data_IF_333384653687
#
_entry.id   IF_333384653687
#
_cell.length_a   1.000
_cell.length_b   1.000
_cell.length_c   1.000
_cell.angle_alpha   90.00
_cell.angle_beta   90.00
_cell.angle_gamma   90.00
#
_symmetry.space_group_name_H-M   'P 1'
#
loop_
_entity.id
_entity.type
_entity.pdbx_description
1 polymer ?
#
# COMPACT_ATOMS: atom_id res chain seq x y z
N UNK A 1 9.04 6.41 -5.24
CA UNK A 1 8.49 5.92 -4.15
C UNK A 1 7.52 4.67 -4.43
N UNK A 2 7.35 3.59 -3.95
CA UNK A 2 6.79 2.51 -4.46
C UNK A 2 5.86 2.34 -3.19
N UNK A 3 4.38 2.75 -2.65
CA UNK A 3 3.86 1.96 -1.31
C UNK A 3 3.20 0.64 -1.63
N UNK A 4 3.95 -0.14 -0.63
CA UNK A 4 3.62 -1.41 -1.45
C UNK A 4 2.27 -2.50 -0.18
N UNK A 5 1.45 -2.55 -1.09
CA UNK A 5 0.09 -3.15 0.12
C UNK A 5 0.26 -4.34 0.59
N UNK A 6 -0.35 -4.93 1.52
CA UNK A 6 -0.07 -6.17 2.14
C UNK A 6 -0.55 -7.07 1.33
N UNK A 7 -1.30 -7.35 0.59
CA UNK A 7 -1.25 -8.33 -0.47
C UNK A 7 -0.36 -8.71 -0.76
N UNK A 8 0.85 -7.62 -1.44
CA UNK A 8 2.27 -7.90 -2.12
C UNK A 8 3.15 -8.11 -1.25
N UNK A 9 3.24 -7.94 0.03
CA UNK A 9 3.93 -8.04 1.26
C UNK A 9 3.68 -9.88 2.07
N UNK A 10 2.73 -10.24 1.38
CA UNK A 10 1.95 -11.61 2.09
C UNK A 10 2.89 -12.35 1.00
N UNK A 11 2.27 -12.10 0.22
CA UNK A 11 2.58 -12.95 -1.11
C UNK A 11 4.45 -13.31 -1.37
N UNK A 12 5.36 -11.99 -0.87
CA UNK A 12 6.73 -12.23 -1.16
C UNK A 12 7.12 -13.00 0.24
N UNK A 13 6.61 -12.97 1.52
CA UNK A 13 6.96 -13.58 2.93
C UNK A 13 6.82 -14.77 2.78
N UNK A 14 5.42 -15.65 1.89
CA UNK A 14 5.13 -17.02 1.03
C UNK A 14 6.59 -17.36 0.05
N UNK A 15 6.74 -16.47 -0.41
CA UNK A 15 7.88 -16.81 -1.85
C UNK A 15 8.59 -15.49 -2.57
N UNK A 16 9.59 -14.99 -1.89
CA UNK A 16 10.53 -14.04 -2.22
C UNK A 16 10.25 -13.72 -3.41
N UNK A 17 9.76 -12.15 -4.15
CA UNK A 17 9.43 -11.36 -4.89
C UNK A 17 10.48 -10.29 -5.41
N UNK A 18 11.25 -11.23 -6.49
CA UNK A 18 12.84 -10.17 -7.16
C UNK A 18 12.25 -8.82 -7.20
N UNK A 19 11.31 -8.10 -7.63
CA UNK A 19 11.41 -6.98 -8.19
C UNK A 19 11.24 -5.94 -6.69
N UNK A 20 10.36 -6.71 -5.58
CA UNK A 20 10.40 -5.84 -4.36
C UNK A 20 11.68 -5.99 -3.55
N UNK A 21 12.52 -7.03 -3.77
CA UNK A 21 13.85 -7.43 -3.35
C UNK A 21 14.01 -5.90 -3.93
N UNK A 22 14.67 -6.08 -5.08
CA UNK A 22 15.16 -4.53 -6.18
C UNK A 22 15.08 -3.05 -5.32
N UNK A 23 13.43 -3.46 -5.39
CA UNK A 23 12.81 -1.75 -4.42
C UNK A 23 13.76 -1.68 -2.79
N UNK A 24 13.63 -2.79 -2.14
CA UNK A 24 14.02 -2.64 -0.87
C UNK A 24 15.74 -2.38 -0.78
N UNK A 25 16.13 -2.98 -1.62
CA UNK A 25 17.56 -2.59 -1.38
C UNK A 25 18.23 -1.16 -2.01
N UNK A 26 17.34 -0.59 -2.95
CA UNK A 26 17.32 1.39 -3.51
C UNK A 26 16.79 1.71 -2.36
N UNK A 27 16.04 0.80 -1.32
CA UNK A 27 15.28 2.68 -0.24
C UNK A 27 14.16 2.81 -1.18
N UNK A 28 13.71 2.31 -2.23
CA UNK A 28 12.14 2.83 -2.96
C UNK A 28 10.94 2.19 -2.39
N UNK A 29 10.82 1.79 -1.25
CA UNK A 29 9.47 1.36 -0.52
C UNK A 29 9.22 2.04 0.63
N UNK A 30 8.09 2.42 0.58
CA UNK A 30 7.24 2.76 1.66
C UNK A 30 6.27 2.16 2.12
N UNK A 31 5.74 2.48 3.48
CA UNK A 31 4.77 1.72 3.78
C UNK A 31 3.68 2.70 4.69
N UNK A 32 2.70 1.90 5.49
CA UNK A 32 1.65 2.22 6.20
C UNK A 32 0.89 1.96 7.59
N UNK A 33 0.92 2.47 8.50
CA UNK A 33 0.01 2.17 9.70
C UNK A 33 -0.60 0.94 9.28
N UNK A 34 -1.45 1.20 8.80
CA UNK A 34 -2.47 0.02 8.12
C UNK A 34 -2.50 -1.13 7.45
N UNK A 35 -1.09 -0.93 6.26
CA UNK A 35 -0.40 -2.44 5.66
C UNK A 35 0.26 -2.92 7.01
N UNK A 36 1.07 -2.19 7.73
CA UNK A 36 1.64 -2.94 8.95
C UNK A 36 0.86 -3.76 9.94
N UNK A 37 -0.61 -2.96 10.17
CA UNK A 37 -1.33 -3.57 10.81
C UNK A 37 -2.17 -4.72 10.40
N UNK A 38 -2.45 -4.83 9.03
CA UNK A 38 -2.88 -6.16 8.29
C UNK A 38 -1.85 -7.18 8.42
N UNK A 39 -0.52 -6.62 8.22
CA UNK A 39 0.40 -8.30 8.29
C UNK A 39 0.55 -8.58 9.29
N UNK A 40 0.39 -7.45 10.59
CA UNK A 40 0.16 -8.12 12.22
C UNK A 40 -0.65 -8.68 12.54
N UNK A 41 -2.09 -9.06 11.81
CA UNK A 41 -3.12 -9.60 11.83
C UNK A 41 -2.71 -11.20 11.11
N UNK A 42 -1.86 -11.43 10.49
CA UNK A 42 -2.22 -12.43 9.68
C UNK A 42 -0.62 -13.49 10.31
N UNK A 43 -1.30 -14.68 10.35
CA UNK A 43 -0.40 -15.88 10.73
C UNK A 43 0.62 -15.88 9.84
N UNK A 44 1.79 -15.49 10.20
CA UNK A 44 2.91 -16.00 9.27
C UNK A 44 4.06 -16.10 10.17
N UNK A 45 5.28 -16.85 9.38
CA UNK A 45 6.32 -17.31 9.86
C UNK A 45 7.11 -15.83 10.15
N UNK A 46 7.61 -16.07 11.55
CA UNK A 46 9.02 -14.77 11.67
C UNK A 46 7.90 -13.52 11.53
N UNK A 47 6.70 -13.98 12.43
CA UNK A 47 6.33 -12.76 12.60
C UNK A 47 6.80 -11.51 13.09
N UNK A 48 6.89 -11.73 14.22
CA UNK A 48 8.06 -10.65 15.01
C UNK A 48 8.87 -9.72 14.02
N UNK A 49 10.49 -10.60 13.66
CA UNK A 49 11.02 -10.26 12.45
C UNK A 49 10.66 -9.50 11.46
N UNK A 50 9.46 -9.46 10.74
CA UNK A 50 8.54 -9.37 9.45
C UNK A 50 8.50 -8.15 10.37
N UNK A 51 8.14 -7.62 11.33
CA UNK A 51 7.27 -6.66 11.90
C UNK A 51 8.17 -5.67 12.00
N UNK A 52 8.95 -5.99 12.62
CA UNK A 52 10.50 -4.97 13.05
C UNK A 52 11.13 -4.39 11.69
N UNK A 53 11.40 -5.50 10.76
CA UNK A 53 12.00 -4.41 9.48
C UNK A 53 10.99 -4.10 8.58
N UNK A 54 9.69 -4.14 9.00
CA UNK A 54 8.60 -3.13 8.08
C UNK A 54 8.82 -2.05 8.59
N UNK A 55 8.60 -1.68 10.23
CA UNK A 55 8.69 -0.55 10.78
C UNK A 55 9.69 0.41 10.61
N UNK A 56 11.36 -0.43 9.63
CA UNK A 56 12.24 0.51 9.54
C UNK A 56 11.76 1.07 8.41
N UNK A 57 11.34 0.86 7.43
CA UNK A 57 10.38 1.26 6.19
C UNK A 57 10.20 3.02 6.35
N UNK A 58 10.61 3.95 5.60
CA UNK A 58 9.52 5.19 5.72
C UNK A 58 8.14 4.81 5.36
N UNK A 59 7.21 5.48 5.78
CA UNK A 59 5.76 5.49 5.75
C UNK A 59 5.47 6.80 4.75
N UNK A 60 4.07 6.19 4.12
CA UNK A 60 3.61 7.87 3.08
C UNK A 60 3.08 8.68 4.15
N UNK A 61 2.46 9.65 3.24
CA UNK A 61 1.82 10.53 3.78
C UNK A 61 0.62 10.42 5.03
N UNK A 62 0.72 11.07 6.06
CA UNK A 62 -0.07 10.96 7.04
C UNK A 62 -1.53 11.24 6.05
N UNK A 63 -2.70 10.84 6.40
CA UNK A 63 -4.03 10.96 5.82
C UNK A 63 -5.02 10.82 6.62
N UNK A 64 -5.59 12.16 7.32
CA UNK A 64 -6.49 12.48 8.30
C UNK A 64 -8.12 11.89 7.95
N UNK A 65 -8.91 10.67 8.51
CA UNK A 65 -10.03 10.72 8.25
C UNK A 65 -11.06 11.38 7.04
N UNK A 66 -11.18 13.09 7.62
CA UNK A 66 -11.65 14.29 7.12
C UNK A 66 -11.21 14.07 5.23
N UNK A 67 -9.92 13.89 4.96
CA UNK A 67 -9.25 14.15 4.41
C UNK A 67 -9.57 13.24 3.31
N UNK A 68 -9.73 12.15 3.50
CA UNK A 68 -10.37 10.92 2.92
C UNK A 68 -11.44 10.72 2.56
N UNK A 69 -12.40 11.57 3.44
CA UNK A 69 -14.00 11.72 3.34
C UNK A 69 -14.06 12.25 1.98
N UNK A 70 -13.12 13.27 2.12
CA UNK A 70 -12.97 14.48 0.78
C UNK A 70 -12.48 14.23 -0.34
N UNK A 71 -11.56 13.17 -0.64
CA UNK A 71 -10.69 12.37 -1.17
C UNK A 71 -11.56 11.11 -1.83
N UNK A 72 -12.66 10.55 -1.28
CA UNK A 72 -13.52 9.75 -1.65
C UNK A 72 -14.80 10.37 -2.75
N UNK A 73 -15.31 11.88 -2.14
CA UNK A 73 -16.35 12.63 -2.51
C UNK A 73 -15.25 13.26 -4.23
N UNK A 74 -14.27 13.67 -3.77
CA UNK A 74 -13.93 14.85 -5.07
C UNK A 74 -13.12 14.08 -6.41
N UNK A 75 -13.38 12.44 -6.23
CA UNK A 75 -12.83 11.13 -6.97
C UNK A 75 -13.71 10.17 -7.33
N UNK A 76 -14.95 10.06 -6.87
CA UNK A 76 -16.08 9.80 -6.81
C UNK A 76 -15.60 8.35 -6.41
N UNK A 77 -15.14 7.62 -5.55
CA UNK A 77 -14.73 6.53 -5.48
C UNK A 77 -15.95 5.42 -4.92
N UNK A 78 -17.08 5.93 -4.64
CA UNK A 78 -17.82 5.57 -3.94
C UNK A 78 -18.64 4.23 -5.57
N UNK A 79 -18.71 3.07 -4.99
CA UNK A 79 -19.38 2.21 -6.03
C UNK A 79 -18.01 1.58 -6.52
N UNK A 80 -16.69 1.80 -6.26
CA UNK A 80 -15.86 0.86 -7.05
C UNK A 80 -15.81 -0.12 -6.26
N UNK A 81 -16.45 -0.68 -5.03
CA UNK A 81 -15.97 -2.02 -4.75
C UNK A 81 -14.83 -1.95 -3.25
N UNK A 82 -14.16 -1.21 -3.40
CA UNK A 82 -12.68 -0.91 -2.26
C UNK A 82 -13.47 -0.50 -0.87
N UNK A 83 -12.61 -0.98 -0.32
CA UNK A 83 -13.22 -0.48 1.41
C UNK A 83 -12.11 0.04 2.04
N UNK A 84 -13.20 0.85 2.93
CA UNK A 84 -12.21 2.34 3.79
C UNK A 84 -11.30 2.03 3.94
N UNK A 85 -10.23 0.97 4.63
CA UNK A 85 -8.91 1.09 4.57
C UNK A 85 -7.96 1.15 3.50
N UNK A 86 -8.49 0.07 1.96
CA UNK A 86 -7.83 0.95 0.82
C UNK A 86 -7.59 2.51 0.50
N UNK A 87 -8.96 3.10 0.57
CA UNK A 87 -9.07 4.15 0.17
C UNK A 87 -8.57 5.23 1.06
N UNK A 88 -7.83 4.33 2.11
CA UNK A 88 -6.56 5.36 3.75
C UNK A 88 -5.72 5.15 2.60
N UNK A 89 -5.11 3.81 2.31
CA UNK A 89 -3.89 3.63 1.16
C UNK A 89 -4.00 4.58 0.01
N UNK A 90 -4.87 4.11 -0.53
CA UNK A 90 -4.89 4.98 -1.77
C UNK A 90 -4.62 6.44 -1.83
N UNK A 91 -5.69 7.51 -0.89
CA UNK A 91 -5.49 8.66 -0.67
C UNK A 91 -3.92 9.05 0.34
N UNK A 92 -3.21 8.16 0.67
CA UNK A 92 -1.87 8.19 1.17
C UNK A 92 -0.78 8.07 0.19
N UNK A 93 -0.89 7.30 -1.01
CA UNK A 93 0.10 7.33 -1.92
C UNK A 93 -0.27 8.35 -2.47
N UNK A 94 -1.49 9.01 -3.20
CA UNK A 94 -1.83 10.00 -3.95
C UNK A 94 -1.33 11.22 -3.56
N UNK A 95 -1.27 11.23 -2.16
CA UNK A 95 -0.91 12.61 -1.71
C UNK A 95 0.65 12.63 -1.20
N UNK A 96 1.07 11.51 -1.52
CA UNK A 96 3.26 11.45 -1.16
C UNK A 96 3.50 11.60 -2.75
N UNK A 97 4.32 12.98 -2.76
CA UNK A 97 4.91 13.26 -3.80
C UNK A 97 5.72 11.95 -4.73
N UNK A 98 4.98 11.41 -5.72
CA UNK A 98 6.04 10.66 -6.86
C UNK A 98 5.92 9.33 -6.45
N UNK A 99 5.18 8.88 -5.40
CA UNK A 99 4.43 8.06 -4.59
C UNK A 99 3.67 7.12 -5.71
N UNK A 100 3.78 5.62 -5.85
CA UNK A 100 2.62 4.82 -6.56
C UNK A 100 2.58 3.51 -5.55
N UNK A 101 1.17 3.26 -5.99
CA UNK A 101 0.80 1.88 -5.37
C UNK A 101 0.92 0.88 -5.95
N UNK A 102 1.49 0.06 -5.43
CA UNK A 102 1.71 -1.54 -5.87
C UNK A 102 0.53 -2.89 -5.08
N UNK A 103 -0.37 -3.28 -5.34
CA UNK A 103 -1.20 -4.09 -4.84
C UNK A 103 -1.39 -4.28 -5.98
N UNK A 104 -2.01 -6.04 -5.40
CA UNK A 104 -2.59 -7.64 -5.99
C UNK A 104 -3.89 -7.53 -5.74
N UNK A 105 -4.66 -7.05 -5.14
CA UNK A 105 -6.61 -6.43 -5.14
C UNK A 105 -6.70 -5.85 -6.90
N UNK A 106 -7.28 -6.77 -7.62
CA UNK A 106 -8.12 -5.80 -8.60
C UNK A 106 -8.80 -4.73 -8.60
N UNK A 107 -9.40 -4.41 -7.49
CA UNK A 107 -10.38 -3.24 -7.69
C UNK A 107 -9.61 -2.20 -7.25
N UNK A 108 -8.76 -2.52 -6.10
CA UNK A 108 -7.99 -1.60 -6.02
C UNK A 108 -7.20 -0.79 -6.90
N UNK A 109 -6.38 -2.02 -7.54
CA UNK A 109 -5.29 -1.44 -8.60
C UNK A 109 -5.90 -0.88 -9.94
N UNK A 110 -7.54 -1.52 -10.24
CA UNK A 110 -8.11 -0.61 -11.09
C UNK A 110 -8.39 1.19 -10.82
N UNK A 111 -8.77 1.38 -9.47
CA UNK A 111 -8.97 2.62 -9.28
C UNK A 111 -7.65 3.16 -9.21
N UNK A 112 -6.53 3.07 -8.77
CA UNK A 112 -5.31 3.41 -8.28
C UNK A 112 -4.85 3.91 -9.58
N UNK A 113 -4.91 3.05 -11.10
CA UNK A 113 -4.82 3.19 -12.23
C UNK A 113 -5.49 4.05 -12.56
N UNK A 114 -6.70 4.53 -12.51
CA UNK A 114 -7.93 5.79 -12.93
C UNK A 114 -6.95 7.11 -12.14
N UNK A 115 -6.93 6.81 -11.23
CA UNK A 115 -6.01 7.90 -10.58
C UNK A 115 -4.48 8.30 -10.93
N UNK A 116 -4.09 7.29 -11.81
CA UNK A 116 -2.76 7.03 -12.49
C UNK A 116 -1.54 7.53 -11.51
N UNK A 117 -1.62 6.91 -10.58
CA UNK A 117 -0.69 6.52 -9.06
C UNK A 117 -0.65 4.86 -9.31
N UNK A 118 -0.86 3.94 -9.95
CA UNK A 118 -0.76 2.71 -9.89
C UNK A 118 0.70 2.06 -10.55
N UNK A 119 1.48 1.46 -9.95
CA UNK A 119 2.69 0.88 -10.28
C UNK A 119 2.15 -0.20 -11.63
N UNK A 120 3.56 -0.51 -12.55
CA UNK A 120 3.51 -1.19 -13.92
C UNK A 120 3.57 -2.71 -13.27
N UNK A 121 3.95 -2.49 -11.62
CA UNK A 121 4.58 -4.03 -11.56
C UNK A 121 3.10 -4.86 -10.91
N UNK A 122 3.60 -6.25 -11.27
CA UNK A 122 2.63 -7.13 -10.76
C UNK A 122 2.64 -7.98 -9.63
#
# INVERSE_FOLDING_TARGET
>A
MILVDASVWIDHIRSPNDALERLLERGDVLTHAFIIGEIALCHIRRRRDVLVELRKIPTSEAVSDEEVFEFIERYRLFGTGIGYVDAHILASAFMTPGARLWTRDKRLRVTAEKLNVATNLN
#
